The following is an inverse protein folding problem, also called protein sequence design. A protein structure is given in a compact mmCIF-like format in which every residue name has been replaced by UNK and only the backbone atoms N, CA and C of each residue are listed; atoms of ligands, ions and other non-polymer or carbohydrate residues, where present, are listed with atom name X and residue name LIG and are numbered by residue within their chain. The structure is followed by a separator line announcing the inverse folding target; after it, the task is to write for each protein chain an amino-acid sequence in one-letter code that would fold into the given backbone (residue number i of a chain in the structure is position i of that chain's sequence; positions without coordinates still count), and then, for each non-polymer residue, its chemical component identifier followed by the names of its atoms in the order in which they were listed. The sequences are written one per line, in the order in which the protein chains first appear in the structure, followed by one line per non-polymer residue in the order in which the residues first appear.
data_IF_538358650183
#
_entry.id   IF_538358650183
#
_cell.length_a   1.000
_cell.length_b   1.000
_cell.length_c   1.000
_cell.angle_alpha   90.00
_cell.angle_beta   90.00
_cell.angle_gamma   90.00
#
_symmetry.space_group_name_H-M   'P 1'
#
loop_
_entity.id
_entity.type
_entity.pdbx_description
1 polymer ?
#
# COMPACT_ATOMS: atom_id res chain seq x y z
N UNK A 1 4.79 8.38 -8.17
CA UNK A 1 4.14 7.36 -9.10
C UNK A 1 2.71 7.39 -8.96
N UNK A 2 2.37 7.80 -7.47
CA UNK A 2 0.65 8.08 -7.05
C UNK A 2 0.28 9.81 -7.64
N UNK A 3 0.99 10.35 -7.93
CA UNK A 3 0.64 11.54 -8.35
C UNK A 3 0.60 11.30 -9.97
N UNK A 4 1.63 10.98 -10.56
CA UNK A 4 1.21 10.27 -11.99
C UNK A 4 0.10 9.72 -12.39
N UNK A 5 -0.40 8.80 -11.50
CA UNK A 5 -1.67 7.92 -12.11
C UNK A 5 -2.56 8.66 -11.69
N UNK A 6 -2.60 9.25 -10.51
CA UNK A 6 -4.09 10.11 -9.89
C UNK A 6 -4.24 11.52 -11.29
N UNK A 7 -3.06 12.32 -12.08
CA UNK A 7 -2.89 13.29 -13.06
C UNK A 7 -3.59 12.10 -14.19
N UNK A 8 -3.09 11.30 -14.54
CA UNK A 8 -3.41 10.52 -16.06
C UNK A 8 -4.62 10.00 -15.95
N UNK A 9 -5.09 9.29 -15.12
CA UNK A 9 -7.06 9.18 -14.70
C UNK A 9 -7.59 10.44 -14.88
N UNK A 10 -7.65 11.76 -14.18
CA UNK A 10 -8.12 12.87 -14.76
C UNK A 10 -7.94 13.40 -15.99
N UNK A 11 -6.77 13.20 -16.66
CA UNK A 11 -6.46 13.83 -17.88
C UNK A 11 -7.16 12.96 -19.03
N UNK A 12 -7.83 11.30 -18.99
CA UNK A 12 -8.62 10.69 -19.57
C UNK A 12 -9.99 10.37 -19.31
N UNK A 13 -10.18 10.86 -18.23
CA UNK A 13 -11.70 10.30 -17.49
C UNK A 13 -12.35 11.88 -18.02
N UNK A 14 -11.15 12.85 -18.20
CA UNK A 14 -11.95 14.31 -17.70
C UNK A 14 -12.93 14.92 -16.39
N UNK A 15 -12.33 13.29 -15.29
CA UNK A 15 -13.25 13.66 -14.05
C UNK A 15 -11.51 13.80 -13.21
N UNK A 16 -11.98 14.45 -12.18
CA UNK A 16 -10.95 14.83 -10.91
C UNK A 16 -10.64 13.65 -10.15
N UNK A 17 -9.18 13.17 -10.81
CA UNK A 17 -8.71 12.30 -9.71
C UNK A 17 -7.69 12.56 -8.60
N UNK A 18 -7.36 13.85 -8.18
CA UNK A 18 -6.23 14.35 -7.81
C UNK A 18 -6.33 13.61 -6.45
N UNK A 19 -7.66 13.28 -5.76
CA UNK A 19 -7.79 13.01 -4.39
C UNK A 19 -7.83 11.43 -4.20
N UNK A 20 -7.59 10.78 -5.34
CA UNK A 20 -7.96 9.21 -5.78
C UNK A 20 -7.39 8.54 -4.19
N UNK A 21 -7.82 7.72 -3.49
CA UNK A 21 -7.46 7.01 -2.44
C UNK A 21 -6.09 5.78 -3.26
N UNK A 22 -5.16 6.12 -2.42
CA UNK A 22 -4.06 4.80 -2.36
C UNK A 22 -4.04 3.93 -1.26
N UNK A 23 -4.04 2.98 -1.18
CA UNK A 23 -3.95 1.99 -0.14
C UNK A 23 -2.60 0.65 -0.52
N UNK A 24 -1.66 0.77 0.67
CA UNK A 24 -0.56 0.00 0.38
C UNK A 24 -0.35 -1.03 1.27
N UNK A 25 0.19 -1.96 1.15
CA UNK A 25 1.12 -2.25 2.48
C UNK A 25 2.51 -2.52 2.27
N UNK A 26 3.42 -2.27 3.29
CA UNK A 26 4.89 -2.45 3.75
C UNK A 26 5.11 -3.78 3.12
N UNK A 27 6.54 -3.71 3.24
CA UNK A 27 7.15 -5.32 3.06
C UNK A 27 7.72 -5.98 4.23
N UNK A 28 7.24 -7.03 4.23
CA UNK A 28 7.45 -7.96 5.43
C UNK A 28 9.17 -7.79 5.93
N UNK A 29 9.63 -7.55 6.99
CA UNK A 29 10.86 -7.48 7.56
C UNK A 29 11.50 -8.71 7.47
N UNK A 30 11.03 -9.48 7.08
CA UNK A 30 11.50 -11.23 6.60
C UNK A 30 12.08 -11.49 5.36
N UNK A 31 10.97 -10.58 4.30
CA UNK A 31 11.15 -10.19 2.68
C UNK A 31 12.75 -9.94 2.49
N UNK A 32 13.25 -10.93 1.55
CA UNK A 32 14.70 -10.66 1.78
C UNK A 32 15.28 -9.76 0.77
N UNK A 33 13.90 -8.95 0.30
CA UNK A 33 14.57 -7.75 -0.52
C UNK A 33 14.01 -6.75 0.20
N UNK A 34 13.33 -7.09 1.67
CA UNK A 34 13.33 -5.32 2.54
C UNK A 34 14.17 -4.89 2.65
N UNK A 35 14.21 -3.60 2.66
CA UNK A 35 14.91 -2.16 2.86
C UNK A 35 14.19 -1.19 4.12
N UNK A 36 15.10 -1.00 5.09
CA UNK A 36 14.52 0.02 5.83
C UNK A 36 14.27 1.36 5.41
N UNK A 37 15.26 1.52 4.41
CA UNK A 37 14.89 2.85 3.75
C UNK A 37 13.59 3.13 2.62
N UNK A 38 13.25 1.84 2.31
CA UNK A 38 12.24 2.61 1.61
C UNK A 38 10.87 2.28 2.43
N UNK A 39 11.20 1.21 3.46
CA UNK A 39 9.66 1.49 4.58
C UNK A 39 10.19 2.81 5.13
N UNK A 40 10.80 3.23 5.25
CA UNK A 40 10.63 5.14 5.81
C UNK A 40 10.11 5.91 4.39
N UNK A 41 10.54 5.81 3.65
CA UNK A 41 9.97 6.24 2.34
C UNK A 41 8.56 6.34 2.72
N UNK A 42 7.96 4.99 2.51
CA UNK A 42 6.80 4.65 2.54
C UNK A 42 5.71 5.22 3.71
N UNK A 43 6.53 5.09 5.00
CA UNK A 43 6.07 5.41 5.72
C UNK A 43 5.99 7.17 5.34
N UNK A 44 6.90 7.57 5.20
CA UNK A 44 6.74 8.97 5.15
C UNK A 44 5.67 9.74 4.03
N UNK A 45 5.48 9.01 3.54
CA UNK A 45 4.75 8.96 1.81
C UNK A 45 3.43 8.64 2.46
N UNK A 46 2.63 8.11 3.56
CA UNK A 46 1.13 7.81 4.12
C UNK A 46 1.24 9.52 4.86
N UNK A 47 2.45 9.38 5.68
CA UNK A 47 1.91 10.52 6.45
C UNK A 47 1.64 11.84 5.84
N UNK A 48 2.55 12.16 4.70
CA UNK A 48 2.45 13.64 3.84
C UNK A 48 1.15 13.76 3.08
N UNK A 49 0.40 12.31 2.27
CA UNK A 49 -0.23 12.61 1.87
C UNK A 49 -1.80 12.19 2.57
N UNK A 50 -3.08 12.83 2.98
CA UNK A 50 -3.92 13.09 3.15
C UNK A 50 -4.76 11.89 2.69
N UNK A 51 -4.41 11.26 1.49
CA UNK A 51 -5.04 9.96 0.43
C UNK A 51 -4.58 9.05 0.22
N UNK A 52 -3.45 9.16 1.18
CA UNK A 52 -2.28 7.24 1.17
C UNK A 52 -2.89 7.07 2.61
N UNK A 53 -3.10 5.53 2.01
CA UNK A 53 -3.35 4.97 3.78
C UNK A 53 -2.52 3.37 3.54
N UNK A 54 -1.76 3.16 4.68
CA UNK A 54 -0.58 2.28 5.03
C UNK A 54 -0.86 0.95 5.86
N UNK A 55 -1.02 -0.23 5.24
CA UNK A 55 -1.57 -1.39 5.84
C UNK A 55 0.02 -1.65 6.25
N UNK A 56 0.09 -2.02 7.63
CA UNK A 56 1.85 -2.55 8.24
C UNK A 56 1.87 -3.85 8.01
N UNK A 57 2.94 -4.42 7.42
CA UNK A 57 2.69 -5.77 6.69
C UNK A 57 4.37 -6.57 7.21
N UNK A 58 5.20 -5.68 8.06
CA UNK A 58 6.76 -5.66 8.53
C UNK A 58 6.90 -6.89 9.47
N UNK A 59 5.17 -7.67 10.24
CA UNK A 59 5.36 -9.25 10.70
C UNK A 59 4.54 -9.67 10.13
N UNK A 60 4.36 -10.05 8.87
CA UNK A 60 4.01 -10.48 8.07
C UNK A 60 4.67 -11.83 7.66
N UNK A 61 3.91 -12.95 8.01
CA UNK A 61 4.40 -14.30 7.58
C UNK A 61 4.96 -14.38 5.76
N UNK A 62 5.63 -14.88 5.31
CA UNK A 62 6.20 -15.51 4.39
C UNK A 62 6.34 -16.82 3.63
N UNK A 63 5.72 -17.15 2.58
CA UNK A 63 6.47 -18.59 1.88
C UNK A 63 7.56 -18.60 2.15
N UNK A 64 7.72 -19.95 1.95
CA UNK A 64 9.66 -20.53 1.88
C UNK A 64 10.16 -19.70 0.94
N UNK A 65 10.03 -19.22 0.14
CA UNK A 65 11.23 -18.59 -0.83
C UNK A 65 11.39 -16.72 -0.32
N UNK A 66 10.61 -16.57 0.92
CA UNK A 66 11.20 -15.34 1.67
C UNK A 66 10.75 -14.22 0.77
N UNK A 67 9.95 -14.13 -0.77
CA UNK A 67 9.38 -13.39 -1.13
C UNK A 67 7.91 -12.95 -0.84
N UNK A 68 6.96 -13.88 -1.37
CA UNK A 68 5.40 -13.74 -1.50
C UNK A 68 5.24 -13.71 0.04
N UNK A 69 3.92 -13.49 0.30
CA UNK A 69 3.13 -13.38 1.57
C UNK A 69 2.54 -14.93 1.22
N UNK A 70 2.33 -15.93 2.39
CA UNK A 70 1.56 -17.19 2.74
C UNK A 70 0.19 -16.66 2.78
N UNK A 71 -0.62 -17.67 2.70
CA UNK A 71 -1.89 -17.37 2.83
C UNK A 71 -2.33 -16.84 3.56
N UNK A 72 -2.15 -16.42 5.22
CA UNK A 72 -2.68 -16.10 6.32
C UNK A 72 -2.11 -14.25 6.25
N UNK A 73 -1.17 -14.32 5.46
CA UNK A 73 -0.58 -12.46 5.43
C UNK A 73 -1.56 -12.01 4.13
N UNK A 74 -1.86 -12.69 2.96
CA UNK A 74 -2.33 -12.30 1.82
C UNK A 74 -3.97 -11.99 2.44
N UNK A 75 -4.40 -13.22 3.52
CA UNK A 75 -6.10 -12.02 3.30
C UNK A 75 -5.96 -11.53 4.56
N UNK A 76 -4.76 -11.55 5.77
CA UNK A 76 -5.03 -10.50 6.37
C UNK A 76 -4.94 -8.93 5.44
N UNK A 77 -3.97 -8.73 4.62
CA UNK A 77 -3.90 -7.72 3.79
C UNK A 77 -5.02 -7.13 2.92
N UNK A 78 -5.66 -8.55 2.42
CA UNK A 78 -7.15 -8.42 1.62
C UNK A 78 -7.78 -7.70 2.48
N UNK A 79 -8.25 -8.19 3.74
CA UNK A 79 -8.92 -7.75 4.35
C UNK A 79 -8.74 -6.58 5.15
N UNK A 80 -7.42 -5.62 5.34
CA UNK A 80 -7.35 -4.61 6.34
C UNK A 80 -7.65 -3.65 4.80
N UNK A 81 -7.51 -3.90 3.81
CA UNK A 81 -7.97 -2.73 2.42
C UNK A 81 -9.17 -2.54 2.33
N UNK A 82 -9.87 -3.88 2.52
CA UNK A 82 -11.52 -3.80 2.38
C UNK A 82 -11.72 -2.95 3.59
N UNK A 83 -11.36 -2.83 4.93
CA UNK A 83 -11.21 -2.02 6.10
C UNK A 83 -11.30 -0.65 5.62
N UNK A 84 -10.58 -0.60 4.86
CA UNK A 84 -10.24 1.06 4.80
C UNK A 84 -10.59 1.48 3.56
N UNK A 85 -11.51 0.64 2.39
CA UNK A 85 -12.25 1.45 1.35
C UNK A 85 -13.39 1.37 1.93
N UNK A 86 -14.28 0.65 3.22
CA UNK A 86 -15.33 1.20 3.80
C UNK A 86 -15.33 2.07 4.88
N UNK A 87 -13.93 2.69 5.37
CA UNK A 87 -13.82 3.64 6.23
C UNK A 87 -13.71 4.91 5.40
N UNK A 88 -13.10 4.93 4.47
CA UNK A 88 -12.81 6.07 3.23
C UNK A 88 -14.48 6.15 2.22
N UNK A 89 -15.47 5.51 2.89
CA UNK A 89 -16.64 5.64 1.57
C UNK A 89 -17.54 6.45 2.91
#
# INVERSE_FOLDING_TARGET
VVTYVRNHLSEKTGKDYSNLPFIFGTVAKKNKQYGSEVEAAMKRFAKEDKNAYLIDMSDAELMGDRLHFNQNSAEYLGKQMYEQIKAIR
#
